data_IF_930113099486
#
_entry.id   IF_930113099486
#
_cell.length_a   1.000
_cell.length_b   1.000
_cell.length_c   1.000
_cell.angle_alpha   90.00
_cell.angle_beta   90.00
_cell.angle_gamma   90.00
#
_symmetry.space_group_name_H-M   'P 1'
#
loop_
_entity.id
_entity.type
_entity.pdbx_description
1 polymer ?
#
# COMPACT_ATOMS: atom_id res chain seq x y z
N UNK A 1 -11.30 24.15 22.70
CA UNK A 1 -10.74 22.67 21.44
C UNK A 1 -11.38 22.52 21.64
N UNK A 2 -12.51 21.32 20.93
CA UNK A 2 -13.66 20.46 21.01
C UNK A 2 -12.58 18.76 21.37
N UNK A 3 -13.64 17.68 21.92
CA UNK A 3 -13.35 16.53 21.56
C UNK A 3 -12.56 15.63 20.46
N UNK A 4 -13.09 16.41 18.95
CA UNK A 4 -12.87 16.04 17.55
C UNK A 4 -11.90 16.14 17.18
N UNK A 5 -11.42 16.66 17.80
CA UNK A 5 -10.00 17.26 17.09
C UNK A 5 -8.85 16.46 17.25
N UNK A 6 -8.71 15.89 18.96
CA UNK A 6 -7.76 14.54 19.08
C UNK A 6 -8.08 13.40 18.43
N UNK A 7 -9.13 13.06 18.95
CA UNK A 7 -9.62 11.37 17.67
C UNK A 7 -9.26 11.85 16.25
N UNK A 8 -9.44 12.86 15.66
CA UNK A 8 -8.47 12.93 14.13
C UNK A 8 -7.13 13.08 14.05
N UNK A 9 -6.30 13.20 15.53
CA UNK A 9 -5.01 13.37 15.10
C UNK A 9 -4.13 12.13 15.80
N UNK A 10 -5.41 11.23 16.35
CA UNK A 10 -4.43 9.89 17.10
C UNK A 10 -4.84 8.94 16.00
N UNK A 11 -6.28 9.03 15.11
CA UNK A 11 -6.27 7.97 14.14
C UNK A 11 -5.04 8.06 13.00
N UNK A 12 -4.63 9.65 12.45
CA UNK A 12 -4.09 10.00 11.42
C UNK A 12 -2.57 9.69 12.07
N UNK A 13 -1.83 9.35 13.14
CA UNK A 13 -0.71 8.94 13.77
C UNK A 13 -1.02 7.18 13.43
N UNK A 14 -1.91 6.68 13.90
CA UNK A 14 -1.67 4.83 13.91
C UNK A 14 -1.95 4.94 12.15
N UNK A 15 -2.38 5.27 11.37
CA UNK A 15 -2.30 5.27 10.16
C UNK A 15 -0.93 5.46 9.57
N UNK A 16 -0.37 6.80 9.89
CA UNK A 16 1.52 6.65 9.31
C UNK A 16 1.98 6.09 9.98
N UNK A 17 1.88 5.42 11.83
CA UNK A 17 2.83 4.24 12.26
C UNK A 17 2.53 3.13 11.19
N UNK A 18 1.41 2.93 11.00
CA UNK A 18 1.38 1.85 9.92
C UNK A 18 1.94 2.06 8.86
N UNK A 19 2.09 2.89 8.25
CA UNK A 19 2.45 2.83 6.86
C UNK A 19 3.81 2.61 6.84
N UNK A 20 4.50 3.30 7.81
CA UNK A 20 6.09 2.84 8.28
C UNK A 20 6.32 1.99 8.47
N UNK A 21 6.17 1.11 9.38
CA UNK A 21 5.96 -0.26 9.51
C UNK A 21 6.38 -1.12 8.18
N UNK A 22 5.16 -0.83 7.34
CA UNK A 22 5.06 -1.24 6.17
C UNK A 22 6.07 -1.17 5.28
N UNK A 23 6.82 0.02 5.54
CA UNK A 23 7.76 1.01 4.72
C UNK A 23 8.75 -0.13 5.03
N UNK A 24 9.33 -0.19 6.39
CA UNK A 24 10.63 -0.88 6.85
C UNK A 24 10.41 -2.35 6.48
N UNK A 25 9.38 -2.92 6.35
CA UNK A 25 9.18 -4.62 6.15
C UNK A 25 9.57 -4.39 5.00
N UNK A 26 8.98 -4.14 3.89
CA UNK A 26 9.06 -4.23 2.12
C UNK A 26 10.93 -3.89 2.15
N UNK A 27 11.26 -2.98 2.69
CA UNK A 27 12.83 -2.25 2.98
C UNK A 27 14.00 -3.32 3.16
N UNK A 28 13.47 -4.66 4.32
CA UNK A 28 14.13 -5.48 4.57
C UNK A 28 13.90 -6.60 4.09
N UNK A 29 12.74 -6.73 3.48
CA UNK A 29 12.64 -7.64 2.59
C UNK A 29 13.57 -7.28 1.12
N UNK A 30 13.79 -6.48 0.66
CA UNK A 30 14.41 -5.93 -0.24
C UNK A 30 15.93 -6.24 -0.21
N UNK A 31 16.46 -5.75 1.09
CA UNK A 31 17.64 -6.12 1.44
C UNK A 31 18.16 -7.61 1.40
N UNK A 32 17.26 -8.37 2.41
CA UNK A 32 17.23 -9.99 1.98
C UNK A 32 17.20 -10.46 0.99
N UNK A 33 16.74 -10.15 0.10
CA UNK A 33 16.77 -10.45 -1.25
C UNK A 33 17.73 -9.86 -2.07
N UNK A 34 18.36 -8.66 -2.01
CA UNK A 34 19.60 -8.23 -2.72
C UNK A 34 20.76 -9.86 -1.72
N UNK A 35 21.00 -9.30 -0.48
CA UNK A 35 22.13 -10.63 -0.02
C UNK A 35 21.62 -11.86 -0.38
N UNK A 36 20.13 -12.20 -0.60
CA UNK A 36 20.63 -13.53 -0.91
C UNK A 36 20.72 -13.95 -2.34
N UNK A 37 20.37 -13.23 -3.52
CA UNK A 37 21.23 -12.80 -5.13
C UNK A 37 22.75 -12.38 -4.64
N UNK A 38 23.26 -12.27 -3.99
CA UNK A 38 25.20 -11.90 -3.58
C UNK A 38 25.20 -10.78 -3.99
N UNK A 39 23.93 -9.42 -4.48
CA UNK A 39 24.02 -8.23 -4.23
C UNK A 39 25.08 -7.36 -3.54
N UNK A 40 25.95 -6.88 -3.18
CA UNK A 40 26.72 -6.21 -2.16
C UNK A 40 26.92 -4.84 -2.39
N UNK A 41 26.92 -4.50 -4.32
CA UNK A 41 26.41 -3.07 -4.19
C UNK A 41 25.31 -2.12 -3.49
N UNK A 42 25.73 -0.92 -3.62
CA UNK A 42 24.63 0.25 -2.90
C UNK A 42 24.05 0.44 -4.10
N UNK A 43 23.70 0.31 -5.19
CA UNK A 43 23.55 0.19 -6.42
C UNK A 43 22.29 -0.91 -6.47
N UNK A 44 22.86 -2.13 -6.54
CA UNK A 44 22.40 -3.32 -6.24
C UNK A 44 20.83 -3.13 -5.27
N UNK A 45 21.30 -2.92 -4.03
CA UNK A 45 20.49 -2.42 -2.61
C UNK A 45 19.26 -1.61 -3.69
N UNK A 46 19.54 -0.64 -4.01
CA UNK A 46 18.57 0.16 -5.08
C UNK A 46 17.39 -0.14 -5.95
N UNK A 47 18.32 -1.25 -6.26
CA UNK A 47 17.76 -2.19 -7.30
C UNK A 47 16.64 -3.27 -7.01
N UNK A 48 17.00 -4.13 -5.88
CA UNK A 48 16.26 -4.63 -4.76
C UNK A 48 15.12 -4.04 -4.79
N UNK A 49 15.14 -2.50 -3.94
CA UNK A 49 14.28 -1.79 -3.28
C UNK A 49 13.37 -1.52 -4.44
N UNK A 50 14.01 -0.65 -5.50
CA UNK A 50 12.85 -0.90 -6.67
C UNK A 50 11.82 -1.74 -6.96
N UNK A 51 12.26 -3.46 -7.04
CA UNK A 51 11.90 -4.11 -7.48
C UNK A 51 10.61 -4.54 -6.69
N UNK A 52 11.60 -4.56 -5.21
CA UNK A 52 10.10 -4.81 -4.39
C UNK A 52 9.18 -3.96 -4.15
N UNK A 53 9.39 -3.28 -4.40
CA UNK A 53 8.22 -1.41 -4.43
C UNK A 53 7.19 -2.41 -5.10
N UNK A 54 7.85 -2.76 -6.40
CA UNK A 54 6.58 -3.37 -7.96
C UNK A 54 5.38 -4.23 -6.78
N UNK A 55 5.47 -4.74 -5.77
CA UNK A 55 4.62 -5.98 -5.04
C UNK A 55 3.23 -5.27 -4.77
N UNK A 56 3.85 -3.94 -2.95
CA UNK A 56 2.92 -3.23 -3.16
C UNK A 56 1.84 -2.60 -4.20
N UNK A 57 2.60 -2.05 -4.83
CA UNK A 57 1.81 -1.39 -6.10
C UNK A 57 0.94 -2.39 -7.18
N UNK A 58 1.41 -3.84 -7.07
CA UNK A 58 0.63 -4.57 -8.15
C UNK A 58 -0.89 -4.83 -7.04
N UNK A 59 -0.82 -4.90 -5.46
CA UNK A 59 -1.72 -5.19 -4.65
C UNK A 59 -2.48 -4.26 -4.33
N UNK A 60 -2.47 -3.10 -4.59
CA UNK A 60 -2.99 -1.94 -4.71
C UNK A 60 -3.30 -1.91 -5.92
N UNK A 61 -3.11 -2.14 -6.97
CA UNK A 61 -4.22 -2.35 -8.64
C UNK A 61 -5.01 -3.30 -8.40
N UNK A 62 -4.37 -4.32 -8.18
CA UNK A 62 -5.42 -5.56 -8.35
C UNK A 62 -6.63 -5.47 -7.18
N UNK A 63 -5.94 -4.89 -5.96
CA UNK A 63 -7.43 -4.51 -4.86
C UNK A 63 -8.33 -3.58 -5.71
N UNK A 64 -7.99 -2.42 -6.03
CA UNK A 64 -8.63 -1.51 -6.75
C UNK A 64 -9.50 -2.04 -7.95
N UNK A 65 -8.59 -3.00 -8.87
CA UNK A 65 -9.41 -3.14 -10.00
C UNK A 65 -10.84 -4.23 -9.40
N UNK A 66 -9.89 -5.79 -8.26
CA UNK A 66 -10.80 -6.08 -7.19
C UNK A 66 -12.02 -6.05 -6.74
N UNK A 67 -11.80 -4.75 -6.42
CA UNK A 67 -12.90 -3.85 -5.79
C UNK A 67 -13.97 -3.67 -6.26
N UNK A 68 -13.75 -2.89 -7.42
CA UNK A 68 -14.36 -2.28 -8.55
C UNK A 68 -15.26 -3.68 -9.51
N UNK A 69 -14.74 -4.94 -10.14
CA UNK A 69 -15.28 -5.60 -10.43
C UNK A 69 -16.07 -6.47 -9.53
N UNK A 70 -15.85 -6.65 -7.98
CA UNK A 70 -16.76 -7.23 -7.08
C UNK A 70 -18.26 -6.30 -6.91
N UNK A 71 -17.99 -5.06 -7.10
CA UNK A 71 -19.05 -3.87 -6.85
C UNK A 71 -19.64 -4.29 -8.03
N UNK A 72 -19.52 -4.15 -9.40
CA UNK A 72 -20.20 -4.48 -10.70
C UNK A 72 -20.91 -5.46 -10.87
N UNK A 73 -20.59 -6.97 -10.43
CA UNK A 73 -20.69 -8.45 -10.27
C UNK A 73 -22.55 -8.23 -9.56
N UNK A 74 -23.62 -8.58 -10.89
CA UNK A 74 -25.16 -8.98 -10.35
C UNK A 74 -25.50 -9.97 -9.74
N UNK A 75 -24.43 -11.11 -10.23
CA UNK A 75 -24.38 -12.42 -9.53
C UNK A 75 -23.98 -12.24 -7.94
N UNK A 76 -23.29 -11.69 -7.55
CA UNK A 76 -22.64 -11.35 -6.23
C UNK A 76 -23.87 -10.62 -5.44
N UNK A 77 -24.87 -9.38 -5.96
CA UNK A 77 -25.78 -8.98 -5.89
C UNK A 77 -27.10 -9.90 -5.01
N UNK A 78 -27.16 -10.70 -6.32
CA UNK A 78 -28.21 -11.53 -6.53
C UNK A 78 -28.00 -12.75 -5.47
N UNK A 79 -27.03 -13.33 -5.05
CA UNK A 79 -26.67 -14.19 -4.25
C UNK A 79 -26.72 -13.34 -2.52
N UNK A 80 -26.59 -12.20 -2.52
CA UNK A 80 -26.70 -11.48 -1.46
C UNK A 80 -28.08 -11.37 -1.05
N UNK A 81 -28.66 -11.14 -2.19
CA UNK A 81 -30.46 -10.64 -2.24
C UNK A 81 -31.02 -11.72 -1.53
N UNK A 82 -30.40 -12.81 -0.85
CA UNK A 82 -31.51 -14.22 -0.63
C UNK A 82 -31.29 -14.48 1.14
N UNK A 83 -30.42 -13.33 1.81
CA UNK A 83 -29.86 -13.45 3.07
C UNK A 83 -30.83 -12.56 3.86
N UNK A 84 -31.34 -13.16 4.81
CA UNK A 84 -32.78 -12.56 6.12
C UNK A 84 -32.48 -11.38 6.18
N UNK A 85 -31.22 -10.74 6.22
CA UNK A 85 -30.33 -9.30 6.99
C UNK A 85 -31.78 -8.13 6.26
N UNK A 86 -31.64 -7.00 6.96
CA UNK A 86 -32.17 -5.56 6.03
C UNK A 86 -31.76 -5.18 5.07
N UNK A 87 -32.32 -4.51 4.09
CA UNK A 87 -31.74 -3.89 3.22
C UNK A 87 -30.52 -3.09 3.62
N UNK A 88 -30.75 -2.32 4.92
CA UNK A 88 -29.98 -1.38 5.42
C UNK A 88 -28.45 -1.91 5.92
N UNK A 89 -28.83 -3.31 6.70
CA UNK A 89 -27.45 -3.57 6.94
C UNK A 89 -27.00 -4.18 5.99
N UNK A 90 -27.07 -4.70 4.74
CA UNK A 90 -26.46 -5.22 3.59
C UNK A 90 -25.71 -4.02 2.75
N UNK A 91 -26.74 -2.79 2.61
CA UNK A 91 -25.93 -1.91 2.31
C UNK A 91 -24.57 -1.06 3.01
N UNK A 92 -24.32 -1.17 4.95
CA UNK A 92 -23.52 -0.67 5.13
C UNK A 92 -21.87 -1.55 5.59
N UNK A 93 -22.61 -3.31 4.89
CA UNK A 93 -21.45 -4.10 5.05
C UNK A 93 -20.98 -3.56 3.80
N UNK A 94 -21.55 -3.65 2.64
CA UNK A 94 -21.01 -3.42 1.49
C UNK A 94 -20.27 -1.53 0.86
N UNK A 95 -20.87 -0.68 1.83
CA UNK A 95 -20.22 0.13 2.00
C UNK A 95 -18.92 0.15 2.60
N UNK A 96 -18.58 -0.66 3.66
CA UNK A 96 -17.53 -1.02 4.64
C UNK A 96 -16.34 -2.10 3.83
N UNK A 97 -16.92 -2.86 2.89
CA UNK A 97 -16.05 -3.76 2.68
C UNK A 97 -15.60 -2.36 1.31
N UNK A 98 -16.49 -1.96 0.97
CA UNK A 98 -15.45 -0.97 -0.18
C UNK A 98 -14.70 0.12 -0.05
N UNK A 99 -15.14 0.65 1.56
CA UNK A 99 -14.27 1.20 1.96
C UNK A 99 -13.30 1.10 2.39
N UNK A 100 -12.77 -0.68 2.71
CA UNK A 100 -12.17 -1.16 3.39
C UNK A 100 -10.87 -1.87 2.05
N UNK A 101 -11.16 -1.88 1.11
CA UNK A 101 -10.74 -2.30 -0.21
C UNK A 101 -9.89 -0.79 -0.81
N UNK A 102 -10.92 0.30 -0.48
CA UNK A 102 -10.36 1.53 -1.10
C UNK A 102 -9.36 1.39 0.11
N UNK A 103 -9.42 1.52 1.15
CA UNK A 103 -7.94 2.10 1.86
C UNK A 103 -6.77 0.99 2.12
N UNK A 104 -7.09 -0.18 1.52
CA UNK A 104 -6.27 -1.00 1.48
C UNK A 104 -5.40 -0.65 0.32
N UNK A 105 -6.29 -0.61 -0.90
CA UNK A 105 -5.25 -0.30 -1.65
C UNK A 105 -4.58 0.80 -1.92
N UNK A 106 -5.14 2.26 -1.10
CA UNK A 106 -4.88 3.31 -0.94
C UNK A 106 -3.13 2.94 -0.35
N UNK A 107 -3.63 2.32 0.77
CA UNK A 107 -2.49 2.32 1.59
C UNK A 107 -1.16 1.63 0.87
N UNK A 108 -1.65 0.65 0.27
CA UNK A 108 -0.55 -0.37 -0.55
C UNK A 108 0.03 0.88 -1.59
N UNK A 109 -0.67 1.42 -2.07
CA UNK A 109 -0.07 2.48 -2.95
C UNK A 109 1.03 3.21 -2.77
N UNK A 110 0.68 3.82 -1.64
CA UNK A 110 1.27 5.07 -0.81
C UNK A 110 2.69 4.15 -0.05
N UNK A 111 2.75 2.97 0.10
CA UNK A 111 3.58 2.00 0.41
C UNK A 111 5.08 2.23 -0.46
N UNK A 112 4.31 1.18 -1.52
CA UNK A 112 4.93 1.48 -2.90
C UNK A 112 5.83 2.57 -3.16
N UNK A 113 5.05 3.76 -3.27
CA UNK A 113 5.12 4.98 -3.96
C UNK A 113 6.79 5.75 -2.97
N UNK A 114 6.18 5.25 -2.03
CA UNK A 114 7.52 5.67 -0.52
C UNK A 114 8.56 4.96 -1.21
N UNK A 115 9.00 3.56 -1.40
CA UNK A 115 9.77 3.15 -1.33
C UNK A 115 10.34 3.65 -2.77
N UNK A 116 9.68 3.56 -3.85
CA UNK A 116 10.34 3.96 -5.26
C UNK A 116 11.31 5.64 -4.79
N UNK A 117 10.43 6.60 -4.52
CA UNK A 117 11.12 7.82 -3.70
C UNK A 117 12.32 7.71 -3.25
N UNK A 118 12.13 6.55 -2.42
CA UNK A 118 13.31 6.42 -1.68
C UNK A 118 15.13 6.24 -2.11
N UNK A 119 14.19 5.24 -3.38
CA UNK A 119 15.01 4.56 -4.19
C UNK A 119 15.67 5.85 -5.21
N UNK A 120 14.65 6.54 -5.68
CA UNK A 120 15.21 7.39 -6.30
C UNK A 120 16.05 8.38 -6.12
N UNK A 121 15.63 8.94 -4.30
CA UNK A 121 16.49 10.00 -3.95
C UNK A 121 17.77 9.14 -3.68
N UNK A 122 18.23 8.16 -3.03
CA UNK A 122 19.49 7.40 -3.07
C UNK A 122 20.17 7.53 -4.42
N UNK A 123 19.41 6.76 -5.62
CA UNK A 123 19.81 7.04 -6.71
C UNK A 123 20.69 8.22 -7.31
N UNK A 124 19.91 9.37 -7.15
CA UNK A 124 20.36 10.98 -7.31
C UNK A 124 21.43 11.13 -6.40
N UNK A 125 21.31 10.80 -5.60
CA UNK A 125 22.03 11.28 -4.32
C UNK A 125 23.75 10.36 -4.81
N UNK A 126 23.77 9.36 -4.71
CA UNK A 126 25.00 8.43 -5.49
C UNK A 126 25.36 9.31 -6.96
N UNK A 127 24.68 9.94 -8.05
CA UNK A 127 25.38 10.67 -9.39
C UNK A 127 25.55 11.68 -8.66
N UNK A 128 25.04 12.40 -7.65
CA UNK A 128 25.36 13.88 -6.92
C UNK A 128 26.84 14.02 -6.63
N UNK A 129 27.23 12.62 -6.34
CA UNK A 129 28.42 12.88 -5.10
C UNK A 129 30.01 11.93 -5.83
N UNK A 130 29.45 11.81 -7.35
CA UNK A 130 30.87 11.56 -8.22
C UNK A 130 31.03 12.65 -8.84
N UNK A 131 32.90 12.55 -8.68
CA UNK A 131 33.40 13.36 -9.35
C UNK A 131 33.00 13.77 -10.91
N UNK A 132 32.60 15.01 -11.09
CA UNK A 132 31.91 14.94 -12.54
C UNK A 132 33.70 15.19 -13.45
N UNK A 133 34.09 14.69 -14.69
CA UNK A 133 35.02 14.64 -15.45
C UNK A 133 35.60 15.78 -15.57
#
# INVERSE_FOLDING_TARGET
>A
MGPKTESTRHSFLLGLVHVAIWVLIFALIAAVVAWLLGWRSLLDYVNALALVALAPLALATTSAIGGRAAAADLRYHYSRSVMPDSLRDRTYQSMRDLTGALNFSANAAVVGIILLLVAAAIYLGYWSLQPMP
#
